data_IF_778460515228
#
_entry.id   IF_778460515228
#
_cell.length_a   1.000
_cell.length_b   1.000
_cell.length_c   1.000
_cell.angle_alpha   90.00
_cell.angle_beta   90.00
_cell.angle_gamma   90.00
#
_symmetry.space_group_name_H-M   'P 1'
#
loop_
_entity.id
_entity.type
_entity.pdbx_description
1 polymer ?
#
# COMPACT_ATOMS: atom_id res chain seq x y z
N UNK A 1 11.72 14.32 0.27
CA UNK A 1 10.50 14.17 0.75
C UNK A 1 9.87 12.77 -0.46
N UNK A 2 10.36 11.81 -0.55
CA UNK A 2 9.85 10.89 -2.28
C UNK A 2 8.30 10.36 -1.24
N UNK A 3 7.14 10.98 -1.68
CA UNK A 3 6.17 10.15 -1.47
C UNK A 3 5.78 9.24 -2.30
N UNK A 4 4.77 8.81 -2.02
CA UNK A 4 4.18 7.62 -3.37
C UNK A 4 3.92 8.12 -4.38
N UNK A 5 3.72 7.72 -5.64
CA UNK A 5 4.01 8.54 -7.27
C UNK A 5 2.97 8.69 -7.24
N UNK A 6 2.24 10.18 -8.12
CA UNK A 6 0.71 10.90 -8.57
C UNK A 6 0.03 9.46 -9.00
N UNK A 7 0.38 8.09 -9.39
CA UNK A 7 -0.25 7.32 -10.06
C UNK A 7 -1.17 6.63 -8.74
N UNK A 8 -0.26 6.40 -7.49
CA UNK A 8 -0.67 5.43 -6.68
C UNK A 8 -2.00 6.38 -5.81
N UNK A 9 -1.27 7.99 -5.64
CA UNK A 9 -2.70 8.38 -5.18
C UNK A 9 -3.75 8.23 -5.69
N UNK A 10 -3.87 8.47 -6.82
CA UNK A 10 -4.97 8.80 -7.86
C UNK A 10 -5.49 7.32 -7.57
N UNK A 11 -4.65 6.09 -8.01
CA UNK A 11 -5.48 4.83 -7.17
C UNK A 11 -6.29 4.85 -5.79
N UNK A 12 -5.44 5.24 -5.08
CA UNK A 12 -5.77 5.57 -3.47
C UNK A 12 -7.25 6.55 -3.52
N UNK A 13 -7.22 7.00 -4.35
CA UNK A 13 -8.67 8.10 -3.92
C UNK A 13 -9.46 7.56 -5.26
N UNK A 14 -9.47 6.75 -6.04
CA UNK A 14 -10.76 5.51 -6.75
C UNK A 14 -11.01 4.88 -6.23
N UNK A 15 -10.60 4.15 -4.91
CA UNK A 15 -10.90 3.59 -4.09
C UNK A 15 -11.75 3.13 -3.09
N UNK A 16 -12.85 4.39 -3.48
CA UNK A 16 -13.81 5.21 -2.51
C UNK A 16 -15.05 3.59 -2.43
N UNK A 17 -15.29 3.50 -3.64
CA UNK A 17 -16.27 2.15 -3.74
C UNK A 17 -16.05 0.69 -3.05
N UNK A 18 -14.90 0.33 -2.85
CA UNK A 18 -14.20 -1.17 -2.64
C UNK A 18 -14.50 -0.70 -0.55
N UNK A 19 -13.90 0.97 -0.08
CA UNK A 19 -13.35 0.86 1.12
C UNK A 19 -15.29 1.06 1.59
N UNK A 20 -16.39 2.10 0.42
CA UNK A 20 -17.70 1.69 1.59
C UNK A 20 -18.57 0.53 1.53
N UNK A 21 -18.13 -0.09 0.56
CA UNK A 21 -18.36 -1.82 -0.02
C UNK A 21 -17.78 -3.13 0.66
N UNK A 22 -16.85 -2.60 1.47
CA UNK A 22 -15.95 -3.27 2.36
C UNK A 22 -15.19 -4.81 1.48
N UNK A 23 -15.25 -4.28 0.10
CA UNK A 23 -15.06 -5.61 -0.92
C UNK A 23 -13.49 -6.30 -0.87
N UNK A 24 -12.81 -5.54 -0.14
CA UNK A 24 -11.48 -5.54 0.55
C UNK A 24 -11.64 -6.52 1.57
N UNK A 25 -12.29 -6.55 2.66
CA UNK A 25 -12.00 -7.02 3.92
C UNK A 25 -11.57 -8.15 4.01
N UNK A 26 -11.25 -8.33 4.91
CA UNK A 26 -10.41 -10.05 5.10
C UNK A 26 -9.04 -10.98 3.96
N UNK A 27 -8.67 -9.98 2.93
CA UNK A 27 -8.14 -10.58 1.15
C UNK A 27 -6.85 -10.14 1.76
N UNK A 28 -6.08 -11.04 1.50
CA UNK A 28 -3.89 -10.58 1.59
C UNK A 28 -4.15 -9.65 1.13
N UNK A 29 -2.88 -8.76 1.14
CA UNK A 29 -2.67 -7.74 0.58
C UNK A 29 -1.15 -7.71 0.66
N UNK A 30 -0.11 -7.64 -0.29
CA UNK A 30 1.12 -7.36 -0.72
C UNK A 30 1.42 -5.98 -1.73
N UNK A 31 3.23 -5.61 -1.33
CA UNK A 31 3.34 -4.78 -2.01
C UNK A 31 4.60 -4.61 -2.37
N UNK A 32 5.25 -4.11 -3.34
CA UNK A 32 6.29 -3.35 -3.41
C UNK A 32 7.01 -1.72 -3.99
N UNK A 33 8.41 -2.08 -4.38
CA UNK A 33 8.56 -0.72 -4.30
C UNK A 33 10.05 -0.54 -4.87
N UNK A 34 9.93 0.23 -5.90
CA UNK A 34 11.20 0.50 -6.97
C UNK A 34 12.00 1.89 -6.63
N UNK A 35 12.62 2.35 -6.22
CA UNK A 35 13.26 3.53 -6.35
C UNK A 35 14.91 3.23 -7.18
N UNK A 36 15.21 4.62 -7.96
CA UNK A 36 16.52 4.88 -8.26
C UNK A 36 17.65 5.08 -7.17
N UNK A 37 17.05 5.93 -6.43
CA UNK A 37 17.64 5.86 -5.06
C UNK A 37 17.95 4.66 -3.75
N UNK A 38 19.16 4.09 -3.35
CA UNK A 38 19.32 3.06 -2.66
C UNK A 38 18.26 2.50 -1.52
N UNK A 39 18.21 3.84 -0.32
CA UNK A 39 17.54 3.28 1.06
C UNK A 39 17.19 4.20 1.42
N UNK A 40 16.56 5.55 0.88
CA UNK A 40 15.53 6.68 2.21
C UNK A 40 13.68 6.34 1.38
N UNK A 41 13.30 6.35 0.24
CA UNK A 41 12.00 6.31 -0.21
C UNK A 41 11.66 5.04 -0.18
N UNK A 42 12.27 3.76 -0.20
CA UNK A 42 11.63 2.94 -0.05
C UNK A 42 10.75 1.94 1.10
N UNK A 43 10.93 2.39 2.12
CA UNK A 43 10.25 1.74 3.38
C UNK A 43 9.30 2.85 3.36
N UNK A 44 9.23 4.13 3.30
CA UNK A 44 7.98 5.06 3.31
C UNK A 44 6.58 4.31 2.49
N UNK A 45 7.42 4.25 1.03
CA UNK A 45 6.38 3.40 0.27
C UNK A 45 5.69 2.42 0.84
N UNK A 46 6.46 1.27 1.03
CA UNK A 46 5.94 0.42 1.51
C UNK A 46 5.07 0.19 2.94
N UNK A 47 5.24 0.88 3.51
CA UNK A 47 4.40 1.81 4.79
C UNK A 47 3.29 2.30 4.45
N UNK A 48 3.62 3.45 3.59
CA UNK A 48 2.22 3.88 2.84
C UNK A 48 0.86 2.78 2.22
N UNK A 49 1.83 1.77 1.46
CA UNK A 49 0.93 0.22 1.07
C UNK A 49 0.34 -0.42 2.25
N UNK A 50 1.25 -0.53 3.25
CA UNK A 50 0.65 -1.30 4.35
C UNK A 50 -0.42 -0.70 5.17
N UNK A 51 -0.72 0.45 5.32
CA UNK A 51 -1.59 1.47 6.13
C UNK A 51 -2.60 1.22 5.31
N UNK A 52 -2.62 1.90 3.70
CA UNK A 52 -3.42 1.69 2.98
C UNK A 52 -4.08 0.29 3.07
N UNK A 53 -3.68 -1.08 2.90
CA UNK A 53 -4.29 -1.68 3.01
C UNK A 53 -5.12 -2.44 4.09
N UNK A 54 -4.87 -1.57 5.50
CA UNK A 54 -4.92 -1.34 7.31
C UNK A 54 -6.36 -0.63 6.66
N UNK A 55 -6.63 0.42 6.22
CA UNK A 55 -7.99 1.13 5.95
C UNK A 55 -8.58 0.69 5.03
N UNK A 56 -8.62 -0.51 4.58
CA UNK A 56 -9.22 -1.39 3.53
C UNK A 56 -9.41 -2.41 4.28
N UNK A 57 -9.49 -2.55 5.45
CA UNK A 57 -9.21 -3.96 5.86
C UNK A 57 -9.07 -4.86 5.55
N UNK A 58 -8.10 -5.25 4.78
CA UNK A 58 -7.00 -6.09 4.51
C UNK A 58 -5.84 -6.49 5.28
N UNK A 59 -5.62 -7.81 5.29
CA UNK A 59 -4.28 -8.42 5.73
C UNK A 59 -2.80 -8.13 5.22
N UNK A 60 -2.31 -7.45 5.75
CA UNK A 60 -1.08 -7.22 4.83
C UNK A 60 -0.24 -8.68 5.41
N UNK A 61 0.61 -9.25 4.06
CA UNK A 61 1.30 -10.13 4.60
C UNK A 61 2.40 -9.58 4.14
N UNK A 62 3.19 -9.10 5.46
CA UNK A 62 4.75 -9.31 5.89
C UNK A 62 5.53 -10.49 5.12
N UNK A 63 6.95 -10.29 4.11
CA UNK A 63 7.35 -11.57 4.02
C UNK A 63 8.32 -11.78 5.14
N UNK A 64 7.85 -12.55 6.14
CA UNK A 64 8.87 -13.11 7.46
C UNK A 64 10.03 -13.72 6.68
N UNK A 65 11.25 -13.45 6.24
CA UNK A 65 12.53 -14.53 6.11
C UNK A 65 12.34 -15.41 7.46
N UNK A 66 12.12 -16.57 6.41
CA UNK A 66 12.53 -17.95 7.46
C UNK A 66 14.03 -18.09 7.16
#
# INVERSE_FOLDING_TARGET
MGSVSAVFKAFMEAAFTPFTTQAWKDKPAGGFTMSASQSGDKLVVLEQLAVFAAQMGMQWTSGSPG
#
